data_IF_014349724745
#
_entry.id   IF_014349724745
#
_cell.length_a   1.000
_cell.length_b   1.000
_cell.length_c   1.000
_cell.angle_alpha   90.00
_cell.angle_beta   90.00
_cell.angle_gamma   90.00
#
_symmetry.space_group_name_H-M   'P 1'
#
loop_
_entity.id
_entity.type
_entity.pdbx_description
1 polymer ?
#
# COMPACT_ATOMS: atom_id res chain seq x y z
N UNK A 1 21.97 -11.94 6.01
CA UNK A 1 22.62 -11.09 5.99
C UNK A 1 24.12 -11.54 6.73
N UNK A 2 24.90 -10.63 6.49
CA UNK A 2 26.50 -11.47 6.61
C UNK A 2 27.13 -10.45 7.07
N UNK A 3 28.03 -10.18 7.91
CA UNK A 3 28.83 -9.53 8.54
C UNK A 3 28.35 -8.04 9.58
N UNK A 4 28.98 -7.16 9.95
CA UNK A 4 28.96 -6.23 10.75
C UNK A 4 28.82 -4.72 10.26
N UNK A 5 28.27 -4.06 11.03
CA UNK A 5 28.13 -2.51 10.53
C UNK A 5 27.92 -1.44 11.78
N UNK A 6 28.83 -0.58 11.77
CA UNK A 6 28.38 0.05 13.23
C UNK A 6 27.31 1.60 12.50
N UNK A 7 26.58 1.63 13.17
CA UNK A 7 25.49 3.10 12.49
C UNK A 7 25.63 3.59 13.98
N UNK A 8 25.46 5.16 13.52
CA UNK A 8 25.89 6.62 14.30
C UNK A 8 24.41 6.69 13.54
N UNK A 9 22.89 7.25 15.04
CA UNK A 9 22.09 8.11 14.60
C UNK A 9 22.22 9.27 15.32
N UNK A 10 21.46 10.81 14.96
CA UNK A 10 21.36 11.50 15.70
C UNK A 10 19.62 11.71 15.71
N UNK A 11 19.30 12.33 16.42
CA UNK A 11 17.51 12.57 16.21
C UNK A 11 17.51 13.55 15.08
N UNK A 12 16.18 13.81 14.54
CA UNK A 12 15.70 14.42 13.74
C UNK A 12 15.84 15.71 13.40
N UNK A 13 16.37 16.45 13.10
CA UNK A 13 16.44 18.07 12.64
C UNK A 13 15.23 19.02 11.72
N UNK A 14 15.03 17.77 10.88
CA UNK A 14 14.17 18.40 10.08
C UNK A 14 12.97 17.07 10.11
N UNK A 15 11.95 18.43 10.62
CA UNK A 15 10.64 17.24 10.84
C UNK A 15 9.66 16.75 9.42
N UNK A 16 9.55 15.86 9.88
CA UNK A 16 8.56 14.94 8.32
C UNK A 16 8.91 14.88 7.34
N UNK A 17 10.65 14.57 6.57
CA UNK A 17 10.57 14.67 5.45
C UNK A 17 10.40 13.83 4.73
N UNK A 18 10.15 13.78 3.20
CA UNK A 18 10.00 13.08 2.00
C UNK A 18 11.07 13.12 1.47
N UNK A 19 10.91 11.99 0.53
CA UNK A 19 11.79 10.74 -0.17
C UNK A 19 13.11 12.22 -1.16
N UNK A 20 12.07 13.12 -1.45
CA UNK A 20 12.58 14.22 -2.48
C UNK A 20 13.79 14.89 -1.68
N UNK A 21 13.74 15.30 -0.58
CA UNK A 21 14.51 16.03 0.98
C UNK A 21 15.76 15.02 1.37
N UNK A 22 16.91 15.21 0.35
CA UNK A 22 18.06 14.64 0.40
C UNK A 22 18.95 14.97 1.19
N UNK A 23 19.77 14.70 2.48
CA UNK A 23 20.69 15.25 2.77
C UNK A 23 22.10 16.61 2.47
N UNK A 24 22.42 15.78 1.02
CA UNK A 24 23.08 16.77 0.35
C UNK A 24 22.68 18.10 0.10
N UNK A 25 21.18 17.95 -0.15
CA UNK A 25 20.75 19.19 -0.68
C UNK A 25 19.98 19.88 0.24
N UNK A 26 20.49 19.61 2.00
CA UNK A 26 19.97 20.39 3.31
C UNK A 26 20.91 20.65 4.04
N UNK A 27 22.16 20.76 3.87
CA UNK A 27 22.99 21.18 4.98
C UNK A 27 22.66 21.81 6.19
N UNK A 28 21.48 23.22 6.11
CA UNK A 28 21.30 23.58 7.34
C UNK A 28 20.64 23.12 8.41
N UNK A 29 19.94 21.51 8.08
CA UNK A 29 19.42 20.68 8.42
C UNK A 29 20.64 19.44 9.20
N UNK A 30 21.72 19.48 9.16
CA UNK A 30 23.04 18.57 9.24
C UNK A 30 22.77 18.44 10.91
N UNK A 31 22.81 16.89 11.62
CA UNK A 31 22.46 17.25 13.12
C UNK A 31 23.99 17.36 13.48
N UNK A 32 23.32 17.70 14.89
CA UNK A 32 25.40 17.99 15.72
C UNK A 32 25.69 16.64 15.89
N UNK A 33 27.29 16.61 15.27
CA UNK A 33 27.91 14.99 15.07
C UNK A 33 28.42 14.84 16.65
N UNK A 34 28.64 15.87 17.46
CA UNK A 34 28.35 15.59 18.69
C UNK A 34 27.79 14.95 19.82
N UNK A 35 26.36 15.33 19.54
CA UNK A 35 25.23 14.83 19.95
C UNK A 35 24.73 13.76 19.48
N UNK A 36 25.42 12.31 19.44
CA UNK A 36 24.64 11.05 19.02
C UNK A 36 24.33 10.66 19.90
N UNK A 37 22.80 9.60 19.21
CA UNK A 37 21.49 9.60 20.30
C UNK A 37 22.18 7.85 19.99
N UNK A 38 22.51 7.45 19.61
CA UNK A 38 22.64 5.98 19.59
C UNK A 38 24.12 5.51 18.27
N UNK A 39 25.24 4.79 19.02
CA UNK A 39 26.30 4.38 18.30
C UNK A 39 26.55 2.67 18.62
N UNK A 40 26.07 1.83 17.66
CA UNK A 40 26.07 0.72 17.71
C UNK A 40 26.67 -0.11 17.00
N UNK A 41 26.97 -1.40 16.88
CA UNK A 41 27.46 -2.54 16.04
C UNK A 41 26.42 -3.61 15.78
N UNK A 42 25.74 -3.46 14.49
CA UNK A 42 24.71 -4.28 14.09
C UNK A 42 25.47 -5.91 13.63
N UNK A 43 25.25 -6.64 14.11
CA UNK A 43 25.68 -8.26 13.70
C UNK A 43 24.43 -9.18 12.60
N UNK A 44 25.06 -10.02 12.12
CA UNK A 44 23.70 -10.92 11.66
C UNK A 44 22.63 -11.63 12.20
N UNK A 45 21.84 -11.02 11.64
CA UNK A 45 20.57 -10.92 12.71
C UNK A 45 19.80 -10.34 13.38
N UNK A 46 20.40 -8.97 13.79
CA UNK A 46 19.59 -7.86 14.47
C UNK A 46 18.96 -7.25 13.28
N UNK A 47 18.11 -6.27 14.38
CA UNK A 47 17.10 -5.77 13.45
C UNK A 47 17.33 -4.20 13.86
N UNK A 48 17.65 -2.98 13.00
CA UNK A 48 17.65 -1.49 13.42
C UNK A 48 16.27 -1.14 12.68
N UNK A 49 15.38 -1.06 13.48
CA UNK A 49 14.41 0.43 12.93
C UNK A 49 14.64 1.48 13.12
N UNK A 50 14.77 2.44 12.07
CA UNK A 50 14.67 3.81 12.10
C UNK A 50 13.81 4.57 11.66
N UNK A 51 13.16 5.58 12.27
CA UNK A 51 11.72 6.27 12.58
C UNK A 51 12.42 7.13 11.36
N UNK A 52 10.92 7.83 10.59
CA UNK A 52 11.18 8.55 9.23
C UNK A 52 11.85 10.48 9.86
N UNK A 53 12.78 10.57 9.36
CA UNK A 53 13.77 11.64 9.52
C UNK A 53 15.05 11.95 10.65
N UNK A 54 14.84 10.18 10.92
CA UNK A 54 16.18 10.10 12.01
C UNK A 54 18.10 9.99 11.04
N UNK A 55 18.04 10.53 11.19
CA UNK A 55 19.76 10.57 10.75
C UNK A 55 20.70 9.18 10.85
N UNK A 56 21.14 8.90 10.13
CA UNK A 56 22.09 7.70 10.44
C UNK A 56 23.35 7.60 9.13
N UNK A 57 24.56 7.27 9.56
CA UNK A 57 25.62 7.09 8.96
C UNK A 57 26.02 5.57 9.14
N UNK A 58 26.16 4.80 8.30
CA UNK A 58 26.21 3.44 8.28
C UNK A 58 27.88 3.22 8.11
N UNK A 59 28.74 3.27 8.95
CA UNK A 59 30.28 2.87 9.18
C UNK A 59 30.76 1.26 8.78
N UNK A 60 31.42 1.32 7.90
CA UNK A 60 32.06 0.00 7.72
C UNK A 60 33.14 -0.65 8.64
N UNK A 61 33.74 -1.85 8.93
CA UNK A 61 34.11 -2.42 10.45
C UNK A 61 35.06 -2.70 9.75
N UNK A 62 35.67 -2.95 8.18
CA UNK A 62 36.68 -3.61 7.76
C UNK A 62 36.06 -5.16 7.25
N UNK A 63 35.06 -5.58 7.01
CA UNK A 63 34.80 -6.53 6.63
C UNK A 63 33.69 -6.88 5.61
N UNK A 64 33.44 -7.70 4.72
CA UNK A 64 32.46 -8.34 3.54
C UNK A 64 30.59 -7.89 4.79
N UNK A 65 30.00 -7.30 4.36
CA UNK A 65 28.71 -7.05 4.93
C UNK A 65 27.42 -7.18 3.81
N UNK A 66 25.79 -7.35 4.13
CA UNK A 66 24.97 -7.49 3.60
C UNK A 66 23.85 -6.78 4.25
N UNK A 67 23.15 -6.03 3.94
CA UNK A 67 22.12 -5.65 4.92
C UNK A 67 20.81 -5.30 4.32
N UNK A 68 19.67 -6.14 4.13
CA UNK A 68 18.26 -5.88 3.82
C UNK A 68 17.51 -4.47 4.42
N UNK A 69 17.18 -3.43 3.78
CA UNK A 69 16.65 -2.17 3.89
C UNK A 69 15.19 -2.23 3.59
N UNK A 70 14.34 -2.79 4.76
CA UNK A 70 12.68 -2.37 3.92
C UNK A 70 12.22 -1.31 4.16
N UNK A 71 12.05 -0.16 3.09
CA UNK A 71 11.13 1.38 3.38
C UNK A 71 9.61 0.79 3.61
N UNK A 72 8.96 1.96 4.39
CA UNK A 72 7.63 1.99 4.03
C UNK A 72 7.52 3.31 3.55
N UNK A 73 6.73 3.47 2.66
CA UNK A 73 6.16 4.70 2.14
C UNK A 73 4.38 4.79 2.14
N UNK A 74 4.41 5.49 3.16
CA UNK A 74 2.87 5.66 3.41
C UNK A 74 2.07 7.19 2.49
N UNK A 75 1.04 7.03 2.56
CA UNK A 75 0.56 7.96 1.95
C UNK A 75 0.75 9.34 2.84
N UNK A 76 1.34 10.58 1.88
CA UNK A 76 1.77 11.68 2.59
C UNK A 76 -0.13 12.68 2.32
N UNK A 77 0.71 13.54 3.22
CA UNK A 77 -0.85 14.92 3.03
C UNK A 77 -0.57 15.58 1.53
N UNK A 78 0.90 15.95 0.97
CA UNK A 78 0.92 16.48 -0.12
C UNK A 78 0.46 15.31 -1.32
N UNK A 79 0.74 14.08 -1.15
CA UNK A 79 -0.48 13.09 -2.19
C UNK A 79 -1.48 13.19 -2.35
N UNK A 80 -2.43 14.18 -0.97
CA UNK A 80 -3.81 13.69 -0.46
C UNK A 80 -4.22 15.17 -1.60
N UNK A 81 -3.52 16.47 -1.19
CA UNK A 81 -3.61 17.37 -1.81
C UNK A 81 -3.67 17.60 -3.57
N UNK A 82 -2.48 16.69 -3.80
CA UNK A 82 -2.43 16.60 -5.33
C UNK A 82 -3.67 15.23 -6.04
N UNK A 83 -4.38 14.60 -5.66
CA UNK A 83 -5.54 14.07 -5.58
C UNK A 83 -6.73 15.08 -5.45
N UNK A 84 -6.98 15.99 -4.02
CA UNK A 84 -8.02 16.36 -4.45
C UNK A 84 -7.86 17.75 -5.97
N UNK A 85 -7.05 18.22 -5.91
CA UNK A 85 -6.95 18.80 -6.91
C UNK A 85 -7.36 18.44 -8.39
N UNK A 86 -6.49 17.13 -8.62
CA UNK A 86 -7.17 16.30 -9.73
C UNK A 86 -8.38 15.82 -9.75
N UNK A 87 -9.38 15.94 -8.80
CA UNK A 87 -10.61 15.21 -8.54
C UNK A 87 -11.60 16.13 -8.26
N UNK A 88 -11.17 17.24 -7.98
CA UNK A 88 -12.20 18.36 -7.51
C UNK A 88 -13.05 19.51 -8.16
N UNK A 89 -12.66 18.68 -10.44
CA UNK A 89 -13.22 19.17 -11.18
C UNK A 89 -14.27 18.94 -11.32
N UNK A 90 -14.83 17.56 -10.42
CA UNK A 90 -16.16 17.56 -10.43
C UNK A 90 -17.13 18.54 -10.08
N UNK A 91 -16.57 19.72 -9.12
CA UNK A 91 -17.01 20.65 -8.31
C UNK A 91 -17.14 21.83 -9.45
N UNK A 92 -18.26 22.44 -9.35
CA UNK A 92 -18.42 24.01 -10.75
C UNK A 92 -17.38 24.71 -10.03
N UNK A 93 -17.12 25.19 -8.81
CA UNK A 93 -15.86 25.91 -8.83
C UNK A 93 -14.65 26.01 -8.80
N UNK A 94 -14.45 24.56 -9.39
CA UNK A 94 -13.18 24.03 -9.91
C UNK A 94 -13.27 24.18 -11.23
N UNK A 95 -14.17 24.67 -12.12
CA UNK A 95 -14.09 24.75 -13.66
C UNK A 95 -14.29 26.10 -13.77
N UNK A 96 -15.01 27.17 -12.96
CA UNK A 96 -15.21 28.80 -13.31
C UNK A 96 -13.74 28.94 -13.95
N UNK A 97 -13.86 29.65 -15.00
CA UNK A 97 -12.98 30.81 -15.78
C UNK A 97 -12.33 31.51 -15.09
N UNK A 98 -10.65 31.82 -15.09
CA UNK A 98 -10.40 33.10 -13.97
C UNK A 98 -9.44 33.79 -15.44
N UNK A 99 -9.61 35.32 -14.86
CA UNK A 99 -8.97 36.84 -15.50
C UNK A 99 -8.29 37.26 -14.88
N UNK A 100 -8.60 38.10 -13.78
CA UNK A 100 -7.86 38.59 -12.68
C UNK A 100 -8.35 38.63 -11.02
N UNK A 101 -7.43 38.71 -10.28
CA UNK A 101 -7.41 38.66 -8.91
C UNK A 101 -8.56 39.53 -8.32
N UNK A 102 -9.03 40.72 -8.73
CA UNK A 102 -9.95 41.24 -8.28
C UNK A 102 -11.50 41.48 -8.92
N UNK A 103 -11.64 41.00 -10.03
CA UNK A 103 -12.97 40.14 -10.77
C UNK A 103 -13.39 38.81 -9.89
N UNK A 104 -12.56 38.15 -9.60
CA UNK A 104 -12.21 36.55 -9.25
C UNK A 104 -12.54 35.99 -8.03
N UNK A 105 -12.30 37.33 -7.18
CA UNK A 105 -12.02 37.28 -5.42
C UNK A 105 -13.30 36.26 -5.05
N UNK A 106 -14.41 36.81 -5.50
CA UNK A 106 -15.79 35.70 -5.39
C UNK A 106 -15.74 34.20 -5.56
N UNK A 107 -15.16 33.62 -6.83
CA UNK A 107 -14.85 32.53 -7.23
C UNK A 107 -13.96 31.82 -6.90
N UNK A 108 -13.05 32.67 -6.47
CA UNK A 108 -11.76 31.78 -6.10
C UNK A 108 -12.20 31.84 -3.87
N UNK A 109 -12.90 32.38 -3.78
CA UNK A 109 -13.49 32.67 -2.24
C UNK A 109 -14.55 30.93 -1.98
N UNK A 110 -15.31 31.19 -3.26
CA UNK A 110 -16.35 29.80 -3.30
C UNK A 110 -15.20 28.64 -4.34
N UNK A 111 -14.32 28.80 -4.77
CA UNK A 111 -13.42 27.66 -4.79
C UNK A 111 -12.67 27.46 -3.29
N UNK A 112 -12.09 28.66 -2.65
CA UNK A 112 -11.68 27.81 -1.34
C UNK A 112 -12.75 27.50 -0.32
N UNK A 113 -13.55 28.06 -0.49
CA UNK A 113 -14.58 27.19 0.73
C UNK A 113 -14.81 25.70 0.33
N UNK A 114 -15.15 25.38 -1.56
CA UNK A 114 -15.33 24.12 -1.90
C UNK A 114 -14.48 23.06 -1.52
N UNK A 115 -12.98 23.56 -1.44
CA UNK A 115 -12.07 22.76 -1.32
C UNK A 115 -11.96 22.40 0.13
N UNK A 116 -11.96 23.30 0.84
CA UNK A 116 -12.22 23.06 2.13
C UNK A 116 -12.64 22.04 2.51
N UNK A 117 -14.34 21.77 2.25
CA UNK A 117 -15.27 21.24 2.37
C UNK A 117 -14.80 19.52 1.71
N UNK A 118 -14.36 19.41 0.32
CA UNK A 118 -13.92 18.63 -0.50
C UNK A 118 -12.62 17.37 0.57
N UNK A 119 -11.82 18.72 0.83
CA UNK A 119 -10.94 18.17 2.38
C UNK A 119 -10.93 17.10 3.26
N UNK A 120 -12.41 17.95 3.82
CA UNK A 120 -12.57 17.51 5.01
C UNK A 120 -13.40 16.60 5.10
N UNK A 121 -14.13 15.89 3.65
CA UNK A 121 -15.24 14.92 3.25
C UNK A 121 -14.35 13.31 3.30
N UNK A 122 -15.54 12.56 4.58
CA UNK A 122 -14.38 11.61 4.87
C UNK A 122 -13.93 10.56 3.51
N UNK A 123 -15.37 10.33 2.77
CA UNK A 123 -15.92 9.77 1.50
C UNK A 123 -14.28 10.36 0.50
N UNK A 124 -14.01 11.31 0.25
CA UNK A 124 -13.20 11.70 -0.40
C UNK A 124 -12.06 11.28 0.33
N UNK A 125 -11.82 11.60 1.35
CA UNK A 125 -9.87 10.98 1.54
C UNK A 125 -10.37 9.23 1.71
N UNK A 126 -11.57 8.52 1.92
CA UNK A 126 -11.75 6.98 1.70
C UNK A 126 -10.85 6.75 0.20
N UNK A 127 -11.92 7.43 -0.60
CA UNK A 127 -11.12 7.26 -2.16
C UNK A 127 -9.86 7.86 -2.86
N UNK A 128 -9.28 8.67 -1.46
CA UNK A 128 -7.69 8.92 -1.66
C UNK A 128 -6.68 7.51 -1.54
N UNK A 129 -7.10 7.03 -0.14
CA UNK A 129 -6.55 5.80 0.58
C UNK A 129 -6.84 4.53 -1.04
N UNK A 130 -7.93 4.28 -1.05
CA UNK A 130 -8.10 3.35 -2.19
C UNK A 130 -7.28 3.88 -3.40
N UNK A 131 -7.16 5.00 -3.75
CA UNK A 131 -6.57 5.29 -5.25
C UNK A 131 -4.74 5.10 -4.67
N UNK A 132 -4.47 5.60 -3.50
CA UNK A 132 -2.89 5.55 -3.08
C UNK A 132 -2.43 4.23 -3.23
N UNK A 133 -2.93 3.44 -2.30
CA UNK A 133 -2.66 2.07 -2.17
C UNK A 133 -3.06 1.24 -3.57
N UNK A 134 -4.31 1.23 -4.60
CA UNK A 134 -4.27 1.14 -5.40
C UNK A 134 -3.83 1.28 -6.91
N UNK A 135 -2.97 2.19 -6.52
CA UNK A 135 -1.77 2.75 -7.79
C UNK A 135 -0.49 1.39 -7.71
N UNK A 136 -0.36 1.05 -6.50
CA UNK A 136 1.52 0.66 -6.20
C UNK A 136 0.82 -1.41 -6.86
N UNK A 137 0.17 -1.59 -7.90
CA UNK A 137 -0.17 -2.77 -8.10
C UNK A 137 1.45 -2.92 -8.62
N UNK A 138 1.77 -4.43 -7.57
CA UNK A 138 3.05 -5.14 -8.13
C UNK A 138 2.19 -5.66 -9.43
N UNK A 139 2.77 -5.09 -11.17
CA UNK A 139 2.34 -5.83 -12.11
C UNK A 139 3.12 -7.18 -11.64
N UNK A 140 2.23 -8.30 -11.95
CA UNK A 140 2.46 -9.37 -11.93
C UNK A 140 2.11 -10.10 -13.49
N UNK A 141 3.25 -11.06 -14.07
CA UNK A 141 2.91 -11.83 -14.95
C UNK A 141 1.64 -12.65 -14.76
N UNK A 142 0.34 -12.57 -15.08
CA UNK A 142 -0.57 -13.55 -15.50
C UNK A 142 -0.47 -14.60 -15.53
N UNK A 143 -1.03 -15.67 -14.80
CA UNK A 143 -0.60 -17.35 -14.58
C UNK A 143 -1.07 -17.62 -15.81
N UNK A 144 -0.80 -17.77 -17.09
CA UNK A 144 -1.15 -18.16 -18.16
C UNK A 144 -1.00 -19.73 -18.44
N UNK A 145 -0.44 -20.68 -16.82
CA UNK A 145 -0.69 -21.62 -17.73
C UNK A 145 -1.95 -22.26 -16.94
N UNK A 146 -2.89 -21.84 -16.28
CA UNK A 146 -4.29 -21.80 -15.72
C UNK A 146 -4.89 -21.21 -16.81
N UNK A 147 -5.09 -20.11 -16.42
CA UNK A 147 -6.10 -19.37 -17.31
C UNK A 147 -5.79 -18.89 -18.80
N UNK A 148 -4.53 -18.91 -19.63
CA UNK A 148 -4.67 -19.04 -21.03
C UNK A 148 -5.72 -20.28 -21.37
N UNK A 149 -6.02 -21.42 -20.71
CA UNK A 149 -6.57 -22.30 -21.57
C UNK A 149 -8.47 -22.02 -21.31
N UNK A 150 -9.10 -21.56 -22.75
CA UNK A 150 -10.26 -21.33 -22.31
C UNK A 150 -11.39 -22.03 -21.88
N UNK A 151 -10.66 -24.01 -21.83
CA UNK A 151 -11.95 -24.75 -21.56
C UNK A 151 -11.54 -24.95 -19.96
N UNK A 152 -10.31 -24.21 -19.18
CA UNK A 152 -10.53 -23.91 -17.95
C UNK A 152 -11.15 -22.72 -17.61
N UNK A 153 -12.66 -23.40 -16.72
CA UNK A 153 -13.54 -22.28 -15.94
C UNK A 153 -13.46 -22.36 -14.09
N UNK A 154 -13.05 -23.41 -13.94
CA UNK A 154 -12.57 -23.60 -12.38
C UNK A 154 -11.24 -24.24 -11.75
N UNK A 155 -10.90 -24.06 -10.84
CA UNK A 155 -9.65 -24.67 -10.14
C UNK A 155 -10.02 -26.40 -9.87
N UNK A 156 -9.31 -26.94 -10.01
CA UNK A 156 -9.70 -28.81 -10.05
C UNK A 156 -9.85 -29.52 -8.66
N UNK A 157 -8.96 -28.75 -7.78
CA UNK A 157 -9.57 -29.30 -6.42
C UNK A 157 -7.74 -29.17 -5.56
N UNK A 158 -6.78 -29.77 -6.24
CA UNK A 158 -5.50 -29.77 -6.09
C UNK A 158 -5.05 -28.24 -5.68
N UNK A 159 -5.08 -27.46 -6.25
CA UNK A 159 -4.50 -26.32 -6.68
C UNK A 159 -4.62 -25.77 -5.33
N UNK A 160 -3.13 -24.75 -5.58
CA UNK A 160 -3.23 -23.94 -3.65
C UNK A 160 -3.89 -22.37 -3.67
N UNK A 161 -4.58 -22.15 -2.80
CA UNK A 161 -4.74 -20.68 -2.85
C UNK A 161 -4.80 -20.17 -1.69
N UNK A 162 -4.41 -18.94 -1.72
CA UNK A 162 -3.70 -18.16 -0.87
C UNK A 162 -3.93 -17.00 -1.44
N UNK A 163 -4.32 -15.67 -0.17
CA UNK A 163 -3.87 -14.37 -0.13
C UNK A 163 -2.79 -14.01 -0.84
N UNK A 164 -2.34 -13.28 -1.49
CA UNK A 164 -1.10 -12.72 -2.32
C UNK A 164 0.20 -12.23 -1.38
N UNK A 165 -0.23 -11.78 -0.23
CA UNK A 165 0.43 -10.88 0.98
C UNK A 165 -0.75 -11.09 1.92
N UNK A 166 0.21 -11.05 3.19
CA UNK A 166 -0.37 -10.67 4.65
C UNK A 166 -0.47 -8.87 4.60
N UNK A 167 -1.80 -8.68 4.72
CA UNK A 167 -2.11 -7.38 4.84
C UNK A 167 -2.71 -6.68 3.41
N UNK A 168 -2.55 -7.51 2.44
CA UNK A 168 -2.98 -6.89 0.86
C UNK A 168 -4.26 -6.54 0.66
N UNK A 169 -5.17 -6.59 1.88
CA UNK A 169 -6.56 -5.71 1.98
C UNK A 169 -5.99 -4.40 2.68
N UNK A 170 -7.17 -3.79 2.22
CA UNK A 170 -7.84 -2.71 3.34
C UNK A 170 -9.21 -2.74 3.11
N UNK A 171 -9.58 -3.09 4.41
CA UNK A 171 -10.92 -3.13 4.95
C UNK A 171 -11.47 -1.82 4.82
N UNK A 172 -12.41 -0.62 4.22
CA UNK A 172 -12.87 0.19 4.24
C UNK A 172 -14.19 -0.15 4.14
N UNK A 173 -14.57 -0.31 5.32
CA UNK A 173 -15.96 -0.30 5.53
C UNK A 173 -16.34 -1.71 5.10
N UNK A 174 -17.29 -2.40 4.11
CA UNK A 174 -17.78 -3.36 3.68
C UNK A 174 -17.36 -3.46 2.26
N UNK A 175 -16.25 -3.30 2.04
CA UNK A 175 -15.32 -3.07 0.82
C UNK A 175 -13.80 -3.82 0.44
N UNK A 176 -13.66 -4.69 0.18
CA UNK A 176 -12.15 -4.90 -0.45
C UNK A 176 -11.73 -4.24 -1.35
N UNK A 177 -10.38 -3.19 -1.35
CA UNK A 177 -9.64 -2.72 -2.40
C UNK A 177 -8.17 -3.86 -2.17
N UNK A 178 -8.17 -4.88 -3.37
CA UNK A 178 -7.08 -5.50 -3.69
C UNK A 178 -6.82 -5.40 -5.41
N UNK A 179 -5.46 -4.99 -5.91
CA UNK A 179 -4.90 -5.05 -6.98
C UNK A 179 -5.59 -3.93 -8.16
N UNK A 180 -6.42 -2.92 -7.03
CA UNK A 180 -6.76 -1.80 -7.82
C UNK A 180 -8.75 -2.53 -8.22
N UNK A 181 -8.71 -3.20 -7.70
CA UNK A 181 -10.09 -3.92 -7.75
C UNK A 181 -11.07 -3.65 -6.76
N UNK A 182 -12.35 -3.05 -7.03
CA UNK A 182 -12.94 -3.08 -5.44
C UNK A 182 -14.30 -3.64 -5.69
N UNK A 183 -13.94 -5.01 -4.38
CA UNK A 183 -14.97 -5.99 -4.28
C UNK A 183 -16.04 -5.39 -2.72
N UNK A 184 -17.30 -5.78 -3.17
CA UNK A 184 -17.88 -5.82 -2.11
C UNK A 184 -17.85 -6.92 -1.38
N UNK A 185 -17.79 -6.77 0.22
CA UNK A 185 -17.67 -8.15 0.71
C UNK A 185 -18.99 -8.38 2.04
N UNK A 186 -19.34 -9.08 1.21
CA UNK A 186 -20.85 -10.12 1.58
C UNK A 186 -20.15 -10.88 2.72
N UNK A 187 -21.37 -11.58 3.80
CA UNK A 187 -20.47 -12.67 4.60
C UNK A 187 -20.01 -13.68 4.35
N UNK A 188 -20.17 -14.73 3.03
CA UNK A 188 -19.44 -15.18 2.31
C UNK A 188 -18.12 -14.96 2.24
N UNK A 189 -17.59 -14.04 2.08
CA UNK A 189 -16.77 -13.17 1.27
C UNK A 189 -15.78 -13.27 2.64
N UNK A 190 -16.39 -12.28 4.04
CA UNK A 190 -15.47 -12.26 5.01
C UNK A 190 -15.00 -13.71 5.50
N UNK A 191 -16.06 -14.53 5.33
CA UNK A 191 -15.35 -16.15 5.80
C UNK A 191 -14.42 -16.55 4.74
N UNK A 192 -14.12 -16.03 3.45
CA UNK A 192 -12.81 -16.40 2.76
C UNK A 192 -12.17 -15.96 3.38
N UNK A 193 -11.96 -14.26 3.66
CA UNK A 193 -10.74 -13.98 4.34
C UNK A 193 -10.57 -14.69 5.47
N UNK A 194 -11.08 -14.58 6.27
CA UNK A 194 -10.91 -15.56 7.70
C UNK A 194 -10.25 -16.38 7.24
N UNK A 195 -10.56 -17.30 7.09
CA UNK A 195 -9.74 -18.65 6.28
C UNK A 195 -8.39 -18.24 5.78
N UNK A 196 -8.07 -17.48 4.56
CA UNK A 196 -7.07 -17.12 3.95
C UNK A 196 -6.33 -15.99 4.59
N UNK A 197 -7.05 -15.00 5.53
CA UNK A 197 -5.95 -14.28 6.55
C UNK A 197 -4.31 -14.46 6.79
N UNK A 198 -4.14 -15.83 7.22
CA UNK A 198 -3.15 -15.61 7.45
C UNK A 198 -1.92 -16.26 6.29
N UNK A 199 -2.21 -15.86 5.13
CA UNK A 199 -1.46 -15.99 3.69
C UNK A 199 -0.85 -17.49 3.91
N UNK A 200 -1.19 -18.45 4.23
CA UNK A 200 -0.38 -19.62 3.86
C UNK A 200 -1.76 -20.45 3.03
N UNK A 201 -0.61 -20.94 2.15
CA UNK A 201 -1.82 -21.87 0.79
C UNK A 201 -2.56 -23.02 1.43
N UNK A 202 -3.51 -23.11 0.80
CA UNK A 202 -4.32 -23.78 1.40
C UNK A 202 -5.14 -24.64 -0.04
N UNK A 203 -4.84 -25.89 -0.48
CA UNK A 203 -5.62 -26.94 -0.93
C UNK A 203 -6.90 -26.07 -1.27
N UNK A 204 -7.34 -25.89 -2.91
CA UNK A 204 -8.60 -25.94 -2.89
C UNK A 204 -9.86 -26.55 -2.56
N UNK A 205 -9.77 -28.26 -2.53
CA UNK A 205 -10.25 -28.99 -2.33
C UNK A 205 -10.95 -28.76 -0.38
N UNK A 206 -9.63 -28.34 0.19
CA UNK A 206 -9.57 -28.33 2.07
C UNK A 206 -10.42 -27.22 2.55
N UNK A 207 -9.96 -25.93 1.48
CA UNK A 207 -10.90 -24.88 1.62
C UNK A 207 -12.37 -24.70 1.09
N UNK A 208 -12.86 -25.23 -0.06
CA UNK A 208 -14.37 -25.56 -0.23
C UNK A 208 -14.70 -26.30 0.98
N UNK A 209 -13.86 -27.19 1.58
CA UNK A 209 -14.79 -28.04 2.80
C UNK A 209 -14.78 -27.15 4.00
N UNK A 210 -14.82 -26.12 3.76
CA UNK A 210 -14.70 -24.98 5.44
C UNK A 210 -16.60 -24.45 4.87
N UNK A 211 -16.83 -24.73 3.35
CA UNK A 211 -18.24 -24.37 3.33
C UNK A 211 -19.59 -25.36 3.29
N UNK A 212 -20.86 -24.78 3.33
CA UNK A 212 -21.88 -25.81 2.59
C UNK A 212 -22.35 -26.14 1.70
N UNK A 213 -21.90 -27.55 1.41
CA UNK A 213 -21.80 -27.99 0.28
C UNK A 213 -22.93 -27.33 -0.98
N UNK A 214 -24.03 -26.25 -0.57
CA UNK A 214 -24.57 -25.56 -1.64
C UNK A 214 -24.18 -24.28 -1.85
N UNK A 215 -23.03 -23.92 -1.38
CA UNK A 215 -22.03 -22.56 -1.42
C UNK A 215 -21.09 -22.88 -2.71
N UNK A 216 -20.87 -24.02 -2.53
CA UNK A 216 -19.53 -24.57 -2.97
C UNK A 216 -19.32 -24.37 -4.40
N UNK A 217 -20.57 -24.08 -5.03
CA UNK A 217 -20.13 -23.83 -6.75
C UNK A 217 -19.88 -22.04 -6.78
N UNK A 218 -20.82 -21.55 -6.07
CA UNK A 218 -20.95 -20.13 -6.02
C UNK A 218 -19.17 -19.54 -5.34
N UNK A 219 -18.52 -20.38 -4.21
CA UNK A 219 -17.19 -19.76 -3.84
C UNK A 219 -16.42 -20.10 -4.00
N UNK A 220 -16.47 -21.37 -5.47
CA UNK A 220 -15.40 -21.81 -6.35
C UNK A 220 -15.21 -20.77 -7.55
N UNK A 221 -16.43 -20.07 -8.12
CA UNK A 221 -16.58 -19.10 -8.79
C UNK A 221 -15.78 -18.41 -8.18
N UNK A 222 -16.27 -17.25 -7.76
CA UNK A 222 -15.56 -16.20 -6.61
C UNK A 222 -14.57 -16.47 -6.78
N UNK A 223 -13.37 -17.82 -6.12
CA UNK A 223 -12.27 -17.52 -6.13
C UNK A 223 -11.64 -17.78 -7.67
N UNK A 224 -12.12 -18.42 -8.68
CA UNK A 224 -11.96 -18.35 -10.14
C UNK A 224 -11.40 -16.85 -10.33
N UNK A 225 -12.65 -15.98 -10.08
CA UNK A 225 -12.85 -14.34 -10.81
C UNK A 225 -11.92 -13.64 -10.20
N UNK A 226 -11.66 -14.03 -8.68
CA UNK A 226 -10.50 -13.42 -7.84
C UNK A 226 -8.96 -13.89 -8.46
N UNK A 227 -8.90 -14.80 -8.56
CA UNK A 227 -7.21 -15.45 -9.06
C UNK A 227 -7.20 -14.85 -10.33
N UNK A 228 -8.22 -15.03 -11.04
CA UNK A 228 -8.34 -14.49 -12.51
C UNK A 228 -7.38 -12.74 -11.87
N UNK A 229 -8.52 -12.04 -11.85
CA UNK A 229 -7.90 -10.48 -11.00
C UNK A 229 -6.33 -10.58 -10.45
N UNK A 230 -5.65 -11.67 -10.10
CA UNK A 230 -4.87 -11.50 -9.26
C UNK A 230 -5.20 -10.94 -7.91
N UNK A 231 -6.37 -11.14 -7.40
CA UNK A 231 -6.66 -10.79 -6.16
C UNK A 231 -6.35 -11.90 -4.86
N UNK A 232 -6.72 -13.34 -5.68
CA UNK A 232 -6.23 -14.54 -4.68
C UNK A 232 -5.07 -14.96 -5.68
N UNK A 233 -4.12 -15.79 -5.01
CA UNK A 233 -2.22 -16.26 -5.89
C UNK A 233 -3.41 -17.72 -5.49
N UNK A 234 -2.92 -18.27 -6.86
CA UNK A 234 -3.37 -19.82 -7.31
C UNK A 234 -2.05 -20.38 -8.00
N UNK A 235 -1.70 -21.28 -6.81
CA UNK A 235 -0.49 -22.36 -7.58
C UNK A 235 -1.21 -23.50 -7.72
N UNK A 236 0.03 -24.47 -8.70
CA UNK A 236 -0.35 -26.27 -9.17
C UNK A 236 0.23 -26.65 -8.27
N UNK A 237 -0.02 -27.43 -7.09
CA UNK A 237 0.55 -28.20 -6.48
C UNK A 237 1.52 -29.30 -7.25
#
# INVERSE_FOLDING_TARGET
MQGRKRWIIHAPTFNNPLFMHKSKDMPEYNPNLDDVYMDIILEAGDILYLPRGWWHDPIPVGEETVHLAIGIFPAYANNYLTWVANNIVEKEAARVSLFDYESDLSSIEDLSNTVSEYILDKNNFSKFMEDFYGKKRVERPLNLEIFADHRNSRLNGSEEVSFVNKNYYHNIGDKLVSNGYRISVDESFKKIISILENGEPLKMDTFLSQFPSENIENISKLIWDLSYIGVIKVNNS
#
